data_IF_774870182013
#
_entry.id   IF_774870182013
#
_cell.length_a   1.000
_cell.length_b   1.000
_cell.length_c   1.000
_cell.angle_alpha   90.00
_cell.angle_beta   90.00
_cell.angle_gamma   90.00
#
_symmetry.space_group_name_H-M   'P 1'
#
loop_
_entity.id
_entity.type
_entity.pdbx_description
1 polymer ?
#
# COMPACT_ATOMS: atom_id res chain seq x y z
N UNK A 1 24.30 2.04 -27.43
CA UNK A 1 23.27 1.14 -26.82
C UNK A 1 22.18 2.23 -26.45
N UNK A 2 20.83 2.79 -26.81
CA UNK A 2 19.71 3.46 -26.46
C UNK A 2 19.10 2.51 -25.37
N UNK A 3 19.32 3.13 -24.08
CA UNK A 3 18.85 2.11 -23.16
C UNK A 3 16.86 2.58 -23.20
N UNK A 4 16.12 1.81 -23.28
CA UNK A 4 14.66 1.69 -23.45
C UNK A 4 14.06 2.48 -22.51
N UNK A 5 13.57 3.58 -22.85
CA UNK A 5 12.37 4.11 -22.16
C UNK A 5 11.60 3.68 -20.82
N UNK A 6 11.39 3.94 -19.87
CA UNK A 6 11.09 3.00 -18.48
C UNK A 6 10.10 4.29 -18.00
N UNK A 7 8.63 3.93 -18.20
CA UNK A 7 8.01 4.38 -17.18
C UNK A 7 7.78 4.53 -15.75
N UNK A 8 7.53 5.52 -15.09
CA UNK A 8 7.25 5.66 -13.79
C UNK A 8 5.94 6.25 -13.13
N UNK A 9 5.43 5.41 -13.18
CA UNK A 9 3.58 5.82 -12.42
C UNK A 9 3.43 6.12 -11.13
N UNK A 10 2.94 7.36 -10.89
CA UNK A 10 2.14 7.72 -9.46
C UNK A 10 0.83 7.66 -9.46
N UNK A 11 0.27 6.67 -8.67
CA UNK A 11 -1.20 6.66 -8.31
C UNK A 11 -1.24 7.69 -6.99
N UNK A 12 -2.31 7.63 -6.77
CA UNK A 12 -3.23 8.39 -5.56
C UNK A 12 -3.69 7.47 -5.12
N UNK A 13 -3.94 6.46 -3.79
CA UNK A 13 -4.92 6.25 -3.05
C UNK A 13 -5.74 6.46 -1.89
N UNK A 14 -7.05 6.65 -2.03
CA UNK A 14 -7.81 7.16 -1.05
C UNK A 14 -8.29 5.82 0.27
N UNK A 15 -8.62 6.44 1.23
CA UNK A 15 -8.27 6.00 2.58
C UNK A 15 -9.73 6.24 3.29
N UNK A 16 -10.59 5.32 3.72
CA UNK A 16 -11.96 5.39 3.96
C UNK A 16 -12.17 4.42 5.40
N UNK A 17 -12.79 4.92 6.75
CA UNK A 17 -12.68 6.06 6.88
C UNK A 17 -11.10 6.78 7.24
N UNK A 18 -10.46 8.01 7.32
CA UNK A 18 -9.48 8.87 7.29
C UNK A 18 -9.85 9.08 8.91
N UNK A 19 -9.29 8.24 9.48
CA UNK A 19 -9.32 8.84 11.35
C UNK A 19 -7.36 8.71 11.44
N UNK A 20 -7.08 9.14 12.10
CA UNK A 20 -5.74 9.16 13.45
C UNK A 20 -5.90 8.40 14.93
N UNK A 21 -7.13 7.80 14.68
CA UNK A 21 -7.70 6.91 15.53
C UNK A 21 -8.72 5.77 15.72
N UNK A 22 -8.35 4.98 15.61
CA UNK A 22 -9.63 3.78 15.26
C UNK A 22 -9.84 2.84 16.36
N UNK A 23 -11.28 2.22 16.31
CA UNK A 23 -11.37 1.41 17.36
C UNK A 23 -11.26 -0.07 17.37
N UNK A 24 -11.25 -1.13 18.15
CA UNK A 24 -11.06 -2.66 17.05
C UNK A 24 -12.34 -2.63 17.28
N UNK A 25 -12.10 -3.30 15.07
CA UNK A 25 -13.16 -4.02 14.67
C UNK A 25 -13.44 -2.78 13.77
N UNK A 26 -12.93 -1.57 14.11
CA UNK A 26 -13.31 -0.67 12.73
C UNK A 26 -12.47 -1.21 11.12
N UNK A 27 -13.56 -0.59 10.17
CA UNK A 27 -12.85 -1.40 8.65
C UNK A 27 -12.52 -0.25 8.53
N UNK A 28 -10.69 -0.54 8.11
CA UNK A 28 -10.12 0.48 7.51
C UNK A 28 -10.00 0.13 5.56
N UNK A 29 -10.62 1.33 4.61
CA UNK A 29 -10.33 0.40 2.67
C UNK A 29 -9.19 1.59 2.80
N UNK A 30 -8.66 0.88 1.50
CA UNK A 30 -7.71 1.65 0.98
C UNK A 30 -8.36 1.37 -0.65
N UNK A 31 -8.96 2.58 -1.72
CA UNK A 31 -9.13 2.76 -2.38
C UNK A 31 -8.32 3.41 -3.67
N UNK A 32 -8.45 2.78 -4.85
CA UNK A 32 -7.66 3.47 -6.12
C UNK A 32 -8.51 3.47 -7.77
N UNK A 33 -9.16 4.31 -8.13
CA UNK A 33 -9.94 4.50 -9.40
C UNK A 33 -8.69 4.91 -10.49
N UNK A 34 -8.66 4.58 -11.40
CA UNK A 34 -7.87 5.06 -12.39
C UNK A 34 -8.87 4.52 -13.49
N UNK A 35 -9.37 6.08 -13.78
CA UNK A 35 -10.79 6.53 -14.80
C UNK A 35 -10.15 6.20 -16.16
N UNK A 36 -10.78 5.54 -16.78
CA UNK A 36 -10.41 5.61 -18.23
C UNK A 36 -9.23 4.56 -18.83
N UNK A 37 -8.30 3.48 -17.59
CA UNK A 37 -7.35 2.96 -17.53
C UNK A 37 -6.42 3.84 -17.79
N UNK A 38 -6.47 5.20 -17.68
CA UNK A 38 -5.05 6.17 -17.05
C UNK A 38 -4.65 5.87 -15.94
N UNK A 39 -3.06 6.16 -16.07
CA UNK A 39 -2.07 5.97 -14.92
C UNK A 39 -1.27 7.54 -15.16
N UNK A 40 -1.09 7.95 -14.24
CA UNK A 40 -0.10 9.11 -14.42
C UNK A 40 1.69 8.73 -14.03
N UNK A 41 2.14 8.93 -15.29
CA UNK A 41 3.46 9.07 -15.58
C UNK A 41 3.83 10.32 -15.22
N UNK A 42 5.09 10.14 -14.11
CA UNK A 42 6.33 11.37 -13.37
C UNK A 42 7.03 11.53 -14.67
N UNK A 43 7.33 10.68 -15.55
CA UNK A 43 8.20 10.86 -16.50
C UNK A 43 8.26 12.14 -17.62
N UNK A 44 6.91 11.75 -18.52
CA UNK A 44 6.40 12.57 -19.44
C UNK A 44 5.87 13.67 -18.97
N UNK A 45 5.04 13.75 -17.56
CA UNK A 45 4.37 14.31 -16.76
C UNK A 45 3.02 14.59 -17.39
N UNK A 46 1.95 13.15 -17.51
CA UNK A 46 1.03 13.28 -19.07
C UNK A 46 0.33 11.78 -17.92
N UNK A 47 -0.98 11.82 -18.59
CA UNK A 47 -1.79 10.78 -18.02
C UNK A 47 -1.30 9.61 -19.54
N UNK A 48 -0.75 8.26 -19.22
CA UNK A 48 -0.85 7.27 -19.92
C UNK A 48 -1.71 6.21 -20.31
N UNK A 49 -2.30 5.66 -21.13
CA UNK A 49 -3.39 4.62 -21.42
C UNK A 49 -2.67 3.08 -20.78
N UNK A 50 -3.22 2.15 -20.12
CA UNK A 50 -2.95 1.12 -19.46
C UNK A 50 -3.34 0.15 -19.96
N UNK A 51 -4.01 -0.04 -21.19
CA UNK A 51 -5.12 -0.93 -21.49
C UNK A 51 -4.77 -2.35 -21.70
N UNK A 52 -3.13 -2.27 -21.56
CA UNK A 52 -2.03 -3.85 -21.96
C UNK A 52 -1.46 -4.32 -20.66
N UNK A 53 -1.95 -3.61 -19.55
CA UNK A 53 -0.87 -3.53 -18.70
C UNK A 53 -1.63 -4.16 -17.01
N UNK A 54 -0.63 -5.68 -16.67
CA UNK A 54 -1.40 -5.81 -15.22
C UNK A 54 -0.18 -5.53 -14.51
N UNK A 55 -0.34 -5.44 -12.69
CA UNK A 55 0.69 -5.20 -12.13
C UNK A 55 -0.09 -5.74 -10.34
N UNK A 56 0.83 -5.81 -9.78
CA UNK A 56 0.85 -6.68 -8.23
C UNK A 56 0.78 -5.59 -7.34
N UNK A 57 -0.57 -5.14 -7.02
CA UNK A 57 -0.23 -4.36 -5.28
C UNK A 57 0.01 -4.98 -4.18
N UNK A 58 0.79 -4.84 -3.44
CA UNK A 58 1.29 -5.10 -2.27
C UNK A 58 1.08 -4.30 -1.23
N UNK A 59 0.21 -4.11 -0.28
CA UNK A 59 -0.60 -3.88 1.09
C UNK A 59 0.16 -4.05 2.30
N UNK A 60 1.47 -3.44 2.74
CA UNK A 60 1.81 -3.98 4.04
C UNK A 60 1.05 -3.29 5.30
N UNK A 61 1.26 -4.56 6.29
CA UNK A 61 0.81 -3.92 7.95
C UNK A 61 1.46 -4.47 9.03
N UNK A 62 2.31 -3.43 9.82
CA UNK A 62 3.20 -3.52 10.67
C UNK A 62 2.39 -3.32 11.65
N UNK A 63 2.48 -3.66 13.10
CA UNK A 63 2.23 -2.92 14.29
C UNK A 63 3.41 -2.58 15.30
N UNK A 64 3.84 -1.61 15.62
CA UNK A 64 4.94 -0.48 15.77
C UNK A 64 5.65 -1.12 17.27
N UNK A 65 4.39 -1.33 18.14
CA UNK A 65 4.51 -1.55 19.41
C UNK A 65 4.73 -2.67 19.81
N UNK A 66 4.83 -3.63 19.72
CA UNK A 66 5.28 -5.44 19.78
C UNK A 66 6.54 -5.68 19.15
N UNK A 67 7.95 -4.97 19.29
CA UNK A 67 9.50 -5.52 18.34
C UNK A 67 9.38 -6.79 19.61
N UNK A 68 8.50 -7.65 20.70
CA UNK A 68 8.99 -8.41 21.82
C UNK A 68 8.54 -9.98 20.56
N UNK A 69 9.34 -10.98 19.86
CA UNK A 69 9.22 -12.04 19.74
C UNK A 69 7.86 -12.69 19.52
N UNK A 70 7.01 -12.81 18.35
CA UNK A 70 6.14 -13.75 18.32
C UNK A 70 5.26 -14.07 18.83
N UNK A 71 4.81 -13.67 19.61
CA UNK A 71 3.10 -13.53 20.21
C UNK A 71 1.87 -13.68 19.32
N UNK A 72 2.24 -14.61 18.69
CA UNK A 72 1.06 -15.56 17.44
C UNK A 72 -0.41 -14.48 17.16
N UNK A 73 0.03 -13.12 16.66
CA UNK A 73 -0.79 -12.17 16.42
C UNK A 73 -1.52 -12.86 14.96
N UNK A 74 -2.41 -13.33 14.98
CA UNK A 74 -2.90 -14.16 13.50
C UNK A 74 -3.81 -13.09 13.29
N UNK A 75 -3.85 -12.66 12.52
CA UNK A 75 -4.04 -10.85 11.87
C UNK A 75 -5.71 -10.97 11.74
N UNK A 76 -6.12 -9.82 12.05
CA UNK A 76 -7.01 -9.09 11.11
C UNK A 76 -7.97 -9.40 10.08
N UNK A 77 -9.22 -9.00 10.27
CA UNK A 77 -9.83 -9.46 8.87
C UNK A 77 -9.55 -8.58 7.77
N UNK A 78 -8.99 -9.11 6.22
CA UNK A 78 -8.73 -8.85 5.43
C UNK A 78 -9.63 -8.89 4.36
N UNK A 79 -9.81 -7.95 3.23
CA UNK A 79 -10.63 -8.48 2.27
C UNK A 79 -9.80 -7.95 0.46
N UNK A 80 -9.45 -7.97 -0.22
CA UNK A 80 -9.38 -7.30 -1.70
C UNK A 80 -10.69 -7.41 -2.61
N UNK A 81 -10.46 -6.58 -3.51
CA UNK A 81 -11.19 -6.92 -4.97
C UNK A 81 -10.36 -6.11 -5.86
N UNK A 82 -10.28 -6.25 -7.01
CA UNK A 82 -10.15 -5.35 -8.21
C UNK A 82 -11.03 -6.01 -9.68
N UNK A 83 -10.66 -5.19 -10.01
CA UNK A 83 -11.40 -5.33 -11.75
C UNK A 83 -10.23 -6.90 -12.46
N UNK A 84 -9.32 -7.32 -12.11
CA UNK A 84 -8.59 -8.43 -11.92
C UNK A 84 -8.93 -9.56 -11.08
N UNK A 85 -7.75 -10.19 -10.53
CA UNK A 85 -7.39 -11.42 -10.01
C UNK A 85 -7.11 -10.63 -8.89
N UNK A 86 -7.81 -11.18 -7.26
CA UNK A 86 -8.02 -11.07 -6.17
C UNK A 86 -7.50 -12.11 -5.53
N UNK A 87 -6.31 -11.73 -5.03
CA UNK A 87 -5.58 -13.58 -3.84
C UNK A 87 -5.11 -12.59 -2.79
N UNK A 88 -5.36 -13.64 -1.72
CA UNK A 88 -4.68 -12.82 -0.49
C UNK A 88 -4.08 -14.16 0.32
N UNK A 89 -2.38 -13.73 -0.16
CA UNK A 89 -1.47 -14.35 0.22
C UNK A 89 -1.22 -13.40 1.48
N UNK A 90 -1.63 -14.53 2.68
CA UNK A 90 -0.92 -13.92 4.50
C UNK A 90 0.46 -14.26 4.20
N UNK A 91 1.62 -13.45 4.06
CA UNK A 91 2.82 -13.65 4.47
C UNK A 91 3.14 -12.87 6.14
N UNK A 92 2.97 -13.74 6.99
CA UNK A 92 3.07 -13.36 8.36
C UNK A 92 5.04 -13.29 8.24
N UNK A 93 5.45 -12.38 8.07
CA UNK A 93 7.33 -12.42 8.71
C UNK A 93 6.72 -12.58 10.12
N UNK A 94 7.46 -13.42 10.86
CA UNK A 94 7.11 -13.69 11.57
C UNK A 94 8.25 -12.96 13.03
N UNK A 95 9.65 -12.93 12.38
CA UNK A 95 10.65 -11.73 12.83
C UNK A 95 10.37 -10.44 12.71
N UNK A 96 9.65 -10.13 12.01
CA UNK A 96 9.38 -8.30 11.69
C UNK A 96 7.85 -7.96 12.29
N UNK A 97 6.76 -8.99 12.59
CA UNK A 97 5.51 -8.88 13.01
C UNK A 97 4.98 -7.87 11.44
N UNK A 98 5.47 -8.14 10.39
CA UNK A 98 4.40 -7.65 9.70
C UNK A 98 3.75 -8.52 8.48
N UNK A 99 2.40 -7.87 8.17
CA UNK A 99 1.71 -8.87 7.50
C UNK A 99 1.30 -8.38 5.89
N UNK A 100 1.44 -8.56 5.30
CA UNK A 100 1.39 -8.86 3.45
C UNK A 100 0.20 -8.72 3.27
N UNK A 101 -0.25 -8.42 1.68
CA UNK A 101 -1.67 -8.45 1.08
C UNK A 101 -1.25 -8.42 -0.04
N UNK A 102 -1.76 -9.02 -1.32
CA UNK A 102 -1.46 -8.91 -2.70
C UNK A 102 -2.83 -8.57 -3.02
N UNK A 103 -3.17 -7.49 -4.18
CA UNK A 103 -3.99 -7.71 -5.61
C UNK A 103 -3.51 -7.43 -6.48
N UNK A 104 -4.02 -8.89 -7.30
CA UNK A 104 -3.92 -8.23 -8.78
C UNK A 104 -4.51 -6.85 -9.19
N UNK A 105 -4.01 -5.98 -10.16
CA UNK A 105 -4.67 -5.29 -11.16
C UNK A 105 -4.57 -5.66 -12.33
N UNK A 106 -5.40 -5.68 -13.67
CA UNK A 106 -5.17 -6.51 -14.37
C UNK A 106 -5.91 -5.10 -15.51
N UNK A 107 -5.90 -4.77 -16.20
CA UNK A 107 -6.26 -3.89 -17.39
C UNK A 107 -6.44 -4.14 -18.55
N UNK A 108 -6.30 -5.48 -18.94
CA UNK A 108 -6.91 -6.22 -20.13
C UNK A 108 -8.12 -7.05 -19.47
N UNK A 109 -9.61 -6.68 -20.16
CA UNK A 109 -10.51 -7.34 -19.39
C UNK A 109 -11.37 -6.57 -18.39
N UNK A 110 -10.53 -5.67 -17.70
CA UNK A 110 -10.83 -4.87 -16.84
C UNK A 110 -12.42 -4.04 -17.58
N UNK A 111 -13.30 -3.34 -16.34
CA UNK A 111 -14.28 -2.71 -17.15
C UNK A 111 -14.00 -1.58 -17.81
N UNK A 112 -14.61 -0.57 -18.29
CA UNK A 112 -13.99 0.97 -18.41
C UNK A 112 -12.63 1.85 -17.23
N UNK A 113 -13.05 1.71 -15.86
CA UNK A 113 -11.54 1.78 -15.81
C UNK A 113 -10.74 0.72 -14.52
N UNK A 114 -9.75 1.08 -13.82
CA UNK A 114 -8.82 0.23 -13.16
C UNK A 114 -9.38 0.55 -11.49
N UNK A 115 -9.75 -0.34 -11.26
CA UNK A 115 -10.05 -0.55 -9.71
C UNK A 115 -9.44 -1.41 -8.78
N UNK A 116 -8.87 -1.17 -7.79
CA UNK A 116 -8.28 -1.81 -6.62
C UNK A 116 -8.63 -1.36 -5.20
N UNK A 117 -9.57 -2.20 -4.53
CA UNK A 117 -9.54 -2.04 -2.48
C UNK A 117 -8.72 -2.69 -2.09
N UNK A 118 -8.15 -2.63 -1.23
CA UNK A 118 -7.41 -3.31 0.02
C UNK A 118 -8.25 -2.77 1.39
N UNK A 119 -8.80 -3.58 2.56
CA UNK A 119 -9.10 -3.33 3.06
C UNK A 119 -8.79 -4.07 4.77
N UNK A 120 -8.76 -3.55 5.85
CA UNK A 120 -8.23 -4.42 6.99
C UNK A 120 -9.26 -4.09 8.31
N UNK A 121 -9.29 -4.89 9.24
CA UNK A 121 -9.76 -4.79 10.63
C UNK A 121 -9.07 -5.31 11.53
N UNK A 122 -8.50 -4.21 12.49
CA UNK A 122 -7.28 -4.24 13.15
C UNK A 122 -8.63 -5.02 14.71
N UNK A 123 -7.41 -6.10 14.99
CA UNK A 123 -8.35 -7.03 16.25
C UNK A 123 -7.65 -6.80 17.68
N UNK A 124 -6.68 -5.93 17.64
CA UNK A 124 -5.69 -5.37 19.12
C UNK A 124 -5.19 -3.85 18.57
N UNK A 125 -5.33 -3.23 20.33
CA UNK A 125 -5.08 -1.81 20.25
C UNK A 125 -3.51 -2.10 19.82
N UNK A 126 -2.94 -0.76 19.89
CA UNK A 126 -1.85 -0.78 19.19
C UNK A 126 -1.51 0.34 18.11
N UNK A 127 0.05 1.21 17.74
CA UNK A 127 0.05 2.16 16.76
C UNK A 127 0.91 0.85 15.86
N UNK A 128 -0.08 1.43 14.46
CA UNK A 128 0.25 0.58 13.00
C UNK A 128 0.45 1.23 12.22
N UNK A 129 1.44 1.00 11.16
CA UNK A 129 1.57 1.55 9.84
C UNK A 129 1.28 0.79 8.66
N UNK A 130 1.11 1.25 8.03
CA UNK A 130 0.48 0.44 6.29
C UNK A 130 1.14 1.19 5.12
N UNK A 131 1.44 0.48 4.10
CA UNK A 131 2.14 0.82 2.94
C UNK A 131 1.64 0.21 1.66
N UNK A 132 1.65 1.15 0.37
CA UNK A 132 1.56 0.33 -0.44
C UNK A 132 2.41 0.37 -1.79
N UNK A 133 3.01 -0.84 -1.57
CA UNK A 133 4.08 -1.19 -2.82
C UNK A 133 3.34 -1.66 -4.20
N UNK A 134 3.93 -1.65 -5.37
CA UNK A 134 3.91 -3.10 -6.25
C UNK A 134 5.28 -3.49 -6.30
N UNK A 135 5.25 -4.76 -5.84
CA UNK A 135 6.04 -6.16 -6.25
C UNK A 135 6.93 -6.01 -7.07
N UNK A 136 6.65 -6.03 -8.76
CA UNK A 136 6.99 -5.97 -9.32
C UNK A 136 7.07 -5.07 -10.38
N UNK A 137 7.72 -4.94 -11.64
CA UNK A 137 7.74 -4.02 -12.59
C UNK A 137 6.03 -4.56 -12.88
N UNK A 138 5.52 -3.11 -13.79
CA UNK A 138 4.02 -3.76 -14.58
C UNK A 138 4.04 -4.40 -15.61
N UNK A 139 3.71 -5.32 -16.11
CA UNK A 139 3.61 -6.76 -17.48
C UNK A 139 2.78 -6.56 -18.14
N UNK A 140 3.08 -6.99 -19.61
CA UNK A 140 2.27 -6.99 -20.78
C UNK A 140 1.49 -7.98 -20.20
N UNK A 141 -0.35 -7.85 -19.97
CA UNK A 141 -1.13 -9.01 -19.96
C UNK A 141 -1.16 -9.77 -20.81
N UNK A 142 -1.42 -9.77 -22.49
CA UNK A 142 -1.24 -10.95 -23.51
C UNK A 142 0.09 -11.50 -22.95
N UNK A 143 1.30 -11.06 -23.07
CA UNK A 143 2.20 -11.73 -23.40
C UNK A 143 2.89 -12.48 -22.16
N UNK A 144 2.67 -11.69 -20.67
CA UNK A 144 3.13 -11.99 -19.36
C UNK A 144 4.40 -11.18 -19.35
N UNK A 145 5.27 -10.62 -20.85
CA UNK A 145 6.44 -10.20 -20.63
C UNK A 145 6.68 -8.68 -19.67
N UNK A 146 7.30 -8.50 -18.72
CA UNK A 146 7.40 -7.38 -17.85
C UNK A 146 7.54 -6.20 -18.93
N UNK A 147 6.57 -4.99 -18.84
CA UNK A 147 6.55 -3.63 -19.71
C UNK A 147 7.74 -2.46 -19.27
N UNK A 148 8.28 -2.90 -18.16
CA UNK A 148 9.51 -1.85 -18.01
C UNK A 148 9.07 -0.62 -17.05
N UNK A 149 7.91 -0.69 -16.18
CA UNK A 149 7.72 0.37 -15.54
C UNK A 149 7.31 -0.31 -14.07
N UNK A 150 7.58 0.98 -13.84
CA UNK A 150 7.36 0.84 -12.21
C UNK A 150 5.72 1.97 -11.87
N UNK A 151 5.32 1.32 -10.46
CA UNK A 151 3.69 1.98 -10.21
C UNK A 151 4.37 2.08 -8.49
N UNK A 152 4.44 3.24 -8.41
CA UNK A 152 4.23 4.04 -7.38
C UNK A 152 2.89 4.66 -6.24
N UNK A 153 2.72 4.09 -5.14
CA UNK A 153 1.44 5.01 -4.72
C UNK A 153 1.28 5.56 -3.58
N UNK A 154 1.16 6.97 -3.48
CA UNK A 154 0.91 7.35 -2.40
C UNK A 154 -0.71 7.63 -1.55
N UNK A 155 -0.86 8.00 -0.67
CA UNK A 155 -2.20 8.48 -0.14
C UNK A 155 -2.57 9.51 -0.16
N UNK A 156 -3.85 9.95 -0.96
CA UNK A 156 -4.73 11.08 -0.75
C UNK A 156 -5.13 11.60 -0.11
N UNK A 157 -4.09 12.09 1.30
CA UNK A 157 -4.56 12.77 2.62
C UNK A 157 -4.10 13.66 2.46
N UNK A 158 -4.50 14.79 3.59
CA UNK A 158 -3.67 15.90 4.02
C UNK A 158 -2.90 15.28 5.01
N UNK A 159 -2.83 14.56 6.23
CA UNK A 159 -1.98 14.14 6.41
C UNK A 159 -1.93 12.73 7.05
N UNK A 160 -0.62 11.94 6.81
CA UNK A 160 -0.44 10.42 6.92
C UNK A 160 -0.20 10.25 8.47
N UNK A 161 -0.32 11.03 9.72
CA UNK A 161 0.09 11.02 11.08
C UNK A 161 1.45 10.60 11.18
N UNK A 162 2.34 11.30 10.30
CA UNK A 162 3.87 11.30 11.23
C UNK A 162 3.80 11.26 12.61
N UNK A 163 3.34 12.21 12.97
CA UNK A 163 3.62 12.58 14.38
C UNK A 163 3.22 11.41 15.68
N UNK A 164 2.41 10.28 15.52
CA UNK A 164 2.13 9.21 15.79
C UNK A 164 3.82 8.51 16.28
N UNK A 165 4.93 8.48 15.18
CA UNK A 165 6.38 7.88 15.09
C UNK A 165 6.65 8.58 16.42
N UNK A 166 6.85 9.98 15.82
CA UNK A 166 7.92 10.88 17.24
C UNK A 166 7.30 11.20 18.31
N UNK A 167 5.98 10.61 18.59
CA UNK A 167 5.36 11.11 19.62
C UNK A 167 5.59 9.98 20.73
N UNK A 168 5.88 8.59 19.81
CA UNK A 168 5.98 7.37 20.94
C UNK A 168 7.14 6.61 20.52
N UNK A 169 8.52 7.47 20.49
CA UNK A 169 9.99 7.29 20.15
C UNK A 169 10.35 6.36 21.36
N UNK A 170 9.89 6.50 22.43
CA UNK A 170 10.96 5.41 23.68
C UNK A 170 9.72 4.41 23.74
N UNK A 171 8.62 4.14 23.58
CA UNK A 171 7.77 3.19 23.75
C UNK A 171 8.03 2.11 22.91
N UNK A 172 8.33 2.94 21.18
CA UNK A 172 8.49 1.64 20.27
C UNK A 172 9.59 0.97 20.02
N UNK A 173 10.50 1.50 21.11
CA UNK A 173 12.04 0.81 20.60
C UNK A 173 12.57 0.50 19.38
N UNK A 174 12.29 1.63 18.67
CA UNK A 174 12.80 1.71 17.34
C UNK A 174 13.67 3.28 17.05
N UNK A 175 14.99 3.01 16.37
CA UNK A 175 16.07 3.63 16.09
C UNK A 175 16.20 4.97 16.10
N UNK A 176 16.64 6.20 16.66
CA UNK A 176 16.57 7.34 15.72
C UNK A 176 16.46 7.65 14.35
N UNK A 177 17.65 7.12 13.94
CA UNK A 177 17.45 6.58 12.57
C UNK A 177 15.81 6.41 11.56
N UNK A 178 15.78 5.38 12.04
CA UNK A 178 14.45 4.67 11.70
C UNK A 178 13.17 5.58 11.64
N UNK A 179 13.17 6.37 12.86
CA UNK A 179 12.16 7.17 13.49
C UNK A 179 11.93 8.45 12.07
N UNK A 180 13.24 9.00 11.62
CA UNK A 180 13.47 10.02 10.70
C UNK A 180 12.98 9.62 9.17
N UNK A 181 13.37 8.25 9.22
CA UNK A 181 13.03 8.00 7.94
C UNK A 181 11.48 7.52 8.07
N UNK A 182 10.46 7.05 8.68
CA UNK A 182 8.92 6.77 8.70
C UNK A 182 8.60 8.39 8.83
N UNK A 183 9.10 9.59 9.65
CA UNK A 183 8.65 10.94 9.42
C UNK A 183 8.64 11.19 8.27
N UNK A 184 10.06 10.94 7.02
CA UNK A 184 9.66 11.77 5.87
C UNK A 184 8.96 10.38 5.01
N UNK A 185 8.69 9.20 5.34
CA UNK A 185 7.78 8.35 4.21
C UNK A 185 6.10 8.92 4.56
N UNK A 186 6.06 9.35 5.84
CA UNK A 186 4.66 9.99 6.06
C UNK A 186 4.56 10.92 5.50
N UNK A 187 5.77 11.92 5.43
CA UNK A 187 5.27 13.20 4.67
C UNK A 187 5.02 13.39 3.12
N UNK A 188 5.70 12.21 2.64
CA UNK A 188 5.43 11.97 1.27
C UNK A 188 4.57 11.33 1.35
N UNK A 189 3.87 11.00 2.06
CA UNK A 189 2.38 9.59 1.68
C UNK A 189 2.59 8.55 1.35
N UNK A 190 3.77 7.72 1.80
CA UNK A 190 4.14 6.49 1.51
C UNK A 190 3.69 5.37 2.15
N UNK A 191 3.76 5.88 3.49
CA UNK A 191 3.00 5.11 4.85
C UNK A 191 2.46 5.89 5.55
N UNK A 192 1.09 5.14 5.96
CA UNK A 192 0.33 6.19 6.74
C UNK A 192 0.24 5.66 8.56
N UNK A 193 0.32 6.15 8.72
CA UNK A 193 0.33 5.55 10.43
C UNK A 193 -1.42 6.09 11.72
N UNK A 194 -1.19 5.14 12.34
CA UNK A 194 -2.94 4.90 13.10
C UNK A 194 -2.64 4.09 14.02
N UNK A 195 -3.11 4.69 15.10
CA UNK A 195 -3.65 3.86 16.60
C UNK A 195 -4.68 3.31 16.43
N UNK A 196 -5.23 2.60 17.39
CA UNK A 196 -6.29 1.88 17.58
C UNK A 196 -6.38 1.94 19.23
N UNK A 197 -7.88 1.55 19.07
CA UNK A 197 -8.04 2.02 20.66
C UNK A 197 -9.27 0.83 21.21
#
# INVERSE_FOLDING_TARGET
>A
MITPYRHHFLQKVDLTPYKKIYHIGDTIRFEFTGTGKMLFDTITNSFVKADSVGFVVRTGMARLNKFERAGRIRPEHFFTSSDGTNFALTATDLDFGVTWFYTRVTACGAGPDLHFSAGIIPRYAGVYEVDLFSEHDAYNCYSGVNSRADIDFVFNLQDCNGDLVTSMGDSLKISPADTADYTRLAAQKKIFFFRVE
#
